data_IF_049769239609
#
_entry.id   IF_049769239609
#
_cell.length_a   1.000
_cell.length_b   1.000
_cell.length_c   1.000
_cell.angle_alpha   90.00
_cell.angle_beta   90.00
_cell.angle_gamma   90.00
#
_symmetry.space_group_name_H-M   'P 1'
#
loop_
_entity.id
_entity.type
_entity.pdbx_description
1 polymer ?
#
# COMPACT_ATOMS: atom_id res chain seq x y z
N UNK A 1 -16.66 10.67 -16.93
CA UNK A 1 -15.37 10.73 -16.07
C UNK A 1 -14.36 10.19 -15.99
N UNK A 2 -13.13 10.71 -16.53
CA UNK A 2 -12.14 10.26 -16.47
C UNK A 2 -11.50 9.07 -15.44
N UNK A 3 -10.80 8.18 -15.83
CA UNK A 3 -10.65 6.61 -14.92
C UNK A 3 -9.11 7.21 -14.42
N UNK A 4 -8.41 7.85 -15.11
CA UNK A 4 -6.92 8.12 -14.35
C UNK A 4 -7.03 9.07 -13.41
N UNK A 5 -8.33 10.21 -13.36
CA UNK A 5 -8.67 11.41 -12.30
C UNK A 5 -9.00 10.96 -11.48
N UNK A 6 -9.91 9.60 -11.09
CA UNK A 6 -10.26 8.79 -10.06
C UNK A 6 -9.21 7.78 -9.15
N UNK A 7 -8.42 7.69 -9.99
CA UNK A 7 -7.40 5.82 -9.56
C UNK A 7 -6.62 7.07 -8.94
N UNK A 8 -5.86 8.15 -9.51
CA UNK A 8 -4.80 8.57 -8.92
C UNK A 8 -5.38 9.37 -7.71
N UNK A 9 -6.67 10.21 -7.79
CA UNK A 9 -7.05 10.59 -6.64
C UNK A 9 -7.65 9.39 -5.45
N UNK A 10 -7.94 8.61 -5.73
CA UNK A 10 -8.27 7.14 -4.69
C UNK A 10 -6.66 7.22 -4.29
N UNK A 11 -5.95 6.54 -4.69
CA UNK A 11 -4.35 5.78 -4.74
C UNK A 11 -3.78 7.21 -3.36
N UNK A 12 -3.70 8.88 -4.11
CA UNK A 12 -3.55 9.84 -3.41
C UNK A 12 -4.02 9.90 -1.97
N UNK A 13 -5.27 10.08 -2.05
CA UNK A 13 -6.06 10.17 -0.67
C UNK A 13 -6.02 9.21 -0.19
N UNK A 14 -5.85 7.77 -0.32
CA UNK A 14 -5.11 6.51 0.83
C UNK A 14 -4.08 6.97 0.75
N UNK A 15 -2.98 7.34 0.29
CA UNK A 15 -1.91 7.41 0.49
C UNK A 15 -1.49 8.36 1.68
N UNK A 16 -2.42 9.43 1.64
CA UNK A 16 -2.12 10.56 2.88
C UNK A 16 -3.02 10.00 3.79
N UNK A 17 -4.06 9.52 3.50
CA UNK A 17 -4.39 8.82 5.29
C UNK A 17 -3.34 7.91 5.47
N UNK A 18 -2.74 7.43 5.14
CA UNK A 18 -1.82 5.84 5.77
C UNK A 18 -0.46 6.91 6.57
N UNK A 19 -0.28 8.23 6.29
CA UNK A 19 0.42 8.65 6.77
C UNK A 19 0.13 9.39 8.31
N UNK A 20 -1.10 9.85 8.17
CA UNK A 20 -1.55 10.89 9.07
C UNK A 20 -2.34 9.71 10.14
N UNK A 21 -2.73 8.31 9.68
CA UNK A 21 -2.93 7.75 10.34
C UNK A 21 -1.97 6.61 11.61
N UNK A 22 -0.57 7.25 10.92
CA UNK A 22 0.39 6.50 11.19
C UNK A 22 0.65 5.28 10.86
N UNK A 23 0.16 4.63 9.67
CA UNK A 23 0.55 3.43 9.27
C UNK A 23 2.00 3.60 8.99
N UNK A 24 2.45 4.52 8.04
CA UNK A 24 3.43 5.25 7.04
C UNK A 24 4.28 5.54 8.43
N UNK A 25 5.03 5.61 9.62
CA UNK A 25 4.70 6.72 10.77
C UNK A 25 6.70 7.35 10.26
N UNK A 26 7.18 7.28 9.02
CA UNK A 26 8.35 7.80 8.88
C UNK A 26 8.44 8.41 7.24
N UNK A 27 6.74 8.39 6.86
CA UNK A 27 7.24 9.70 5.94
C UNK A 27 6.30 11.03 6.56
N UNK A 28 6.88 11.83 5.30
CA UNK A 28 6.90 13.59 6.01
C UNK A 28 5.37 13.71 6.52
N UNK A 29 4.73 14.07 7.46
CA UNK A 29 3.07 14.44 7.88
C UNK A 29 3.21 15.49 6.46
N UNK A 30 3.59 16.59 6.05
CA UNK A 30 2.86 17.13 5.15
C UNK A 30 3.19 17.05 4.08
N UNK A 31 3.66 16.21 3.38
CA UNK A 31 3.40 15.11 2.33
C UNK A 31 2.19 14.28 2.35
N UNK A 32 1.56 13.70 3.39
CA UNK A 32 0.17 13.05 4.09
C UNK A 32 -0.64 13.70 3.67
N UNK A 33 -0.88 15.25 4.43
CA UNK A 33 -2.00 16.22 4.46
C UNK A 33 -1.92 16.62 2.70
N UNK A 34 -0.61 17.04 2.51
CA UNK A 34 -1.01 17.31 0.80
C UNK A 34 -1.51 15.96 -0.19
N UNK A 35 -1.14 14.96 -0.21
CA UNK A 35 -1.19 13.74 -0.69
C UNK A 35 -3.05 13.75 -0.74
N UNK A 36 -3.68 14.03 0.64
CA UNK A 36 -5.05 13.45 0.87
C UNK A 36 -5.87 14.73 0.32
N UNK A 37 -5.36 15.90 0.12
CA UNK A 37 -5.99 17.02 0.09
C UNK A 37 -5.82 17.20 -1.58
N UNK A 38 -4.74 17.00 -2.29
CA UNK A 38 -5.02 16.92 -3.80
C UNK A 38 -5.81 15.58 -4.45
N UNK A 39 -5.57 14.38 -3.49
CA UNK A 39 -6.55 13.19 -3.73
C UNK A 39 -8.11 13.56 -3.78
N UNK A 40 -8.43 14.21 -2.55
CA UNK A 40 -9.85 14.84 -2.39
C UNK A 40 -10.30 15.84 -3.66
N UNK A 41 -9.39 16.24 -3.77
CA UNK A 41 -9.52 17.87 -5.34
C UNK A 41 -10.07 16.83 -6.17
N UNK A 42 -9.23 15.91 -6.87
CA UNK A 42 -9.73 15.01 -8.01
C UNK A 42 -10.63 13.99 -7.66
N UNK A 43 -11.50 13.91 -6.58
CA UNK A 43 -12.19 12.66 -5.97
C UNK A 43 -13.87 13.38 -6.05
N UNK A 44 -13.28 15.02 -5.80
CA UNK A 44 -14.48 16.13 -5.43
C UNK A 44 -16.04 15.74 -6.66
N UNK A 45 -15.55 15.74 -7.72
CA UNK A 45 -16.50 15.64 -8.59
C UNK A 45 -17.35 14.24 -8.78
N UNK A 46 -16.68 13.47 -7.74
CA UNK A 46 -17.61 12.17 -7.69
C UNK A 46 -16.63 11.18 -7.75
N UNK A 47 -17.10 9.86 -6.79
CA UNK A 47 -16.90 8.41 -7.30
C UNK A 47 -17.66 7.64 -8.44
N UNK A 48 -16.75 7.43 -9.25
CA UNK A 48 -17.76 6.45 -10.30
C UNK A 48 -18.27 5.22 -9.62
N UNK A 49 -19.60 4.68 -9.82
CA UNK A 49 -20.27 4.00 -9.65
C UNK A 49 -19.37 2.44 -9.61
N UNK A 50 -20.09 2.10 -8.24
CA UNK A 50 -19.58 0.37 -8.17
C UNK A 50 -21.01 -0.20 -7.79
N UNK A 51 -21.08 -1.34 -8.30
CA UNK A 51 -22.69 -2.03 -7.67
C UNK A 51 -21.84 -3.28 -6.90
N UNK A 52 -21.95 -2.87 -5.82
CA UNK A 52 -21.71 -3.38 -4.90
C UNK A 52 -23.41 -4.28 -4.18
N UNK A 53 -23.22 -5.61 -4.83
CA UNK A 53 -24.44 -6.70 -4.79
C UNK A 53 -24.32 -7.24 -3.28
N UNK A 54 -22.89 -7.65 -3.06
CA UNK A 54 -23.28 -8.96 -1.99
C UNK A 54 -23.35 -8.08 -0.18
N UNK A 55 -24.09 -7.89 -0.07
CA UNK A 55 -24.25 -7.45 1.29
C UNK A 55 -23.44 -8.56 2.15
N UNK A 56 -23.63 -10.12 2.08
CA UNK A 56 -22.81 -10.79 2.38
C UNK A 56 -21.44 -10.65 3.11
N UNK A 57 -21.00 -10.25 1.86
CA UNK A 57 -19.58 -9.95 1.56
C UNK A 57 -18.68 -8.75 2.58
N UNK A 58 -19.80 -7.86 2.57
CA UNK A 58 -19.23 -6.54 3.73
C UNK A 58 -19.44 -6.84 5.33
N UNK A 59 -20.51 -7.56 5.20
CA UNK A 59 -20.81 -8.53 6.70
C UNK A 59 -19.65 -9.40 7.31
N UNK A 60 -19.64 -10.06 6.27
CA UNK A 60 -17.78 -11.03 6.62
C UNK A 60 -16.39 -10.02 6.74
N UNK A 61 -16.66 -9.84 6.07
CA UNK A 61 -15.49 -8.51 6.08
C UNK A 61 -15.34 -7.27 7.15
N UNK A 62 -16.64 -6.65 7.62
CA UNK A 62 -16.98 -5.99 8.93
C UNK A 62 -17.22 -6.70 9.92
N UNK A 63 -17.16 -7.81 10.00
CA UNK A 63 -17.46 -8.60 11.04
C UNK A 63 -15.72 -9.11 11.64
N UNK A 64 -14.71 -9.55 10.61
CA UNK A 64 -13.40 -10.01 10.30
C UNK A 64 -12.63 -8.70 11.16
N UNK A 65 -13.02 -8.00 10.41
CA UNK A 65 -12.33 -6.48 10.85
C UNK A 65 -12.15 -6.34 12.35
N UNK A 66 -13.48 -6.14 13.04
CA UNK A 66 -13.58 -5.90 13.86
C UNK A 66 -13.66 -7.22 14.98
N UNK A 67 -14.45 -8.16 14.94
CA UNK A 67 -14.10 -9.10 15.50
C UNK A 67 -12.52 -10.24 15.86
N UNK A 68 -11.97 -9.71 14.45
CA UNK A 68 -10.49 -10.56 14.34
C UNK A 68 -9.39 -9.16 15.66
N UNK A 69 -9.80 -8.09 14.87
CA UNK A 69 -8.94 -7.01 16.22
C UNK A 69 -9.08 -7.07 17.72
N UNK A 70 -10.62 -7.49 18.21
CA UNK A 70 -11.05 -7.79 19.72
C UNK A 70 -10.09 -9.39 19.63
N UNK A 71 -10.22 -10.53 19.34
CA UNK A 71 -10.17 -11.61 19.47
C UNK A 71 -8.43 -11.68 19.38
N UNK A 72 -7.57 -10.96 18.51
CA UNK A 72 -6.02 -10.32 18.77
C UNK A 72 -5.52 -10.07 19.76
N UNK A 73 -6.55 -8.71 20.49
CA UNK A 73 -6.13 -8.19 21.50
C UNK A 73 -6.37 -8.62 22.64
N UNK A 74 -7.66 -9.84 22.45
CA UNK A 74 -7.66 -10.68 23.89
C UNK A 74 -6.14 -12.04 23.98
N UNK A 75 -6.28 -12.33 22.69
CA UNK A 75 -5.40 -13.67 22.57
C UNK A 75 -3.59 -12.89 23.42
N UNK A 76 -3.86 -12.25 23.19
CA UNK A 76 -2.19 -11.03 23.29
C UNK A 76 -2.07 -10.58 24.79
N UNK A 77 -3.15 -10.35 25.07
CA UNK A 77 -3.03 -9.27 26.28
C UNK A 77 -3.10 -8.02 26.05
N UNK A 78 -2.50 -7.29 25.10
CA UNK A 78 -2.31 -6.30 24.19
C UNK A 78 -3.73 -4.67 24.48
N UNK A 79 -3.04 -3.91 24.63
CA UNK A 79 -4.28 -2.45 24.56
C UNK A 79 -4.23 -2.27 23.36
N UNK A 80 -5.39 -1.76 22.60
CA UNK A 80 -5.88 -1.30 21.61
C UNK A 80 -4.82 0.53 21.53
N UNK A 81 -4.29 -0.28 19.97
CA UNK A 81 -3.23 0.89 19.81
C UNK A 81 -4.05 1.85 18.35
N UNK A 82 -3.93 2.59 17.96
CA UNK A 82 -4.50 3.51 16.84
C UNK A 82 -5.13 3.13 15.62
N UNK A 83 -4.15 2.01 15.15
CA UNK A 83 -4.63 1.31 14.01
C UNK A 83 -5.52 -0.15 14.00
N UNK A 84 -5.76 -0.53 15.54
CA UNK A 84 -6.32 -1.48 15.79
C UNK A 84 -7.82 -0.48 15.74
N UNK A 85 -7.97 0.55 16.52
CA UNK A 85 -8.74 0.93 17.19
C UNK A 85 -9.64 1.60 15.35
N UNK A 86 -8.71 1.98 14.60
CA UNK A 86 -9.12 2.48 13.21
C UNK A 86 -9.88 1.49 12.57
N UNK A 87 -9.20 0.10 12.47
CA UNK A 87 -9.84 -1.20 11.95
C UNK A 87 -11.34 -1.80 12.54
N UNK A 88 -11.08 -1.44 13.92
CA UNK A 88 -12.27 -2.13 15.05
C UNK A 88 -13.82 -0.95 14.52
N UNK A 89 -13.64 0.33 14.18
CA UNK A 89 -14.42 1.36 13.51
C UNK A 89 -14.64 1.38 12.63
N UNK A 90 -13.75 0.87 11.52
CA UNK A 90 -13.70 0.49 10.14
C UNK A 90 -15.14 -0.61 10.05
N UNK A 91 -14.34 -1.66 10.68
CA UNK A 91 -15.45 -3.28 10.74
C UNK A 91 -16.87 -2.87 10.69
N UNK A 92 -16.86 -1.75 12.13
CA UNK A 92 -18.35 -1.67 12.06
C UNK A 92 -18.89 -0.63 11.44
N UNK A 93 -18.72 0.12 10.38
CA UNK A 93 -19.34 0.82 9.80
C UNK A 93 -19.30 0.00 9.10
N UNK A 94 -18.66 -0.88 8.43
CA UNK A 94 -19.16 -1.68 7.26
C UNK A 94 -20.51 -2.33 7.96
N UNK A 95 -20.30 -2.93 8.96
CA UNK A 95 -21.60 -3.54 9.27
C UNK A 95 -22.91 -2.73 8.93
N UNK A 96 -22.65 -1.81 9.74
CA UNK A 96 -23.79 -0.42 9.77
C UNK A 96 -23.93 -0.12 8.37
N UNK A 97 -23.23 -0.33 7.36
CA UNK A 97 -23.55 -0.35 6.31
C UNK A 97 -23.90 -0.72 5.50
N UNK A 98 -23.90 -2.38 5.70
CA UNK A 98 -24.36 -3.41 4.59
C UNK A 98 -25.60 -3.86 4.23
N UNK A 99 -26.49 -3.38 5.62
CA UNK A 99 -28.22 -3.47 5.31
C UNK A 99 -28.29 -2.20 4.02
N UNK A 100 -27.46 -1.43 3.92
CA UNK A 100 -28.17 0.02 3.26
C UNK A 100 -27.41 0.26 1.60
N UNK A 101 -26.63 -0.96 1.02
CA UNK A 101 -25.70 -0.67 -0.04
C UNK A 101 -26.58 0.09 -1.09
N UNK A 102 -27.90 0.18 -1.19
CA UNK A 102 -28.12 0.45 -2.24
C UNK A 102 -28.69 1.78 -2.18
N UNK A 103 -28.67 2.58 -0.72
CA UNK A 103 -29.12 3.93 -0.53
C UNK A 103 -28.19 4.53 -0.77
N UNK A 104 -29.06 5.55 -1.72
CA UNK A 104 -28.62 6.68 -2.81
C UNK A 104 -28.35 7.68 -1.54
N UNK A 105 -27.24 8.81 -1.67
CA UNK A 105 -26.49 10.04 -1.14
C UNK A 105 -26.24 10.66 -2.25
N UNK A 106 -26.94 11.32 -2.28
CA UNK A 106 -26.94 12.20 -3.68
C UNK A 106 -27.12 11.42 -4.81
N UNK A 107 -25.41 12.11 -5.79
CA UNK A 107 -24.89 10.93 -7.01
C UNK A 107 -24.35 9.62 -6.89
N UNK A 108 -24.72 9.31 -5.10
CA UNK A 108 -23.27 8.20 -5.02
C UNK A 108 -24.31 6.90 -4.64
N UNK A 109 -23.83 5.90 -4.05
CA UNK A 109 -24.55 4.96 -3.22
C UNK A 109 -23.94 4.79 -2.49
N UNK A 110 -24.23 4.18 -0.93
CA UNK A 110 -23.69 3.66 0.12
C UNK A 110 -22.37 2.56 -0.39
N UNK A 111 -23.48 1.90 -1.32
CA UNK A 111 -22.53 0.40 -1.50
C UNK A 111 -21.20 1.22 -2.66
N UNK A 112 -21.28 1.97 -3.35
CA UNK A 112 -20.24 2.78 -4.11
C UNK A 112 -19.14 3.52 -3.33
N UNK A 113 -19.47 3.84 -1.96
CA UNK A 113 -18.62 4.54 -1.37
C UNK A 113 -18.17 3.34 -0.21
N UNK A 114 -18.80 2.73 0.25
CA UNK A 114 -18.02 0.87 0.68
C UNK A 114 -16.88 0.02 -0.34
N UNK A 115 -17.45 0.03 -1.33
CA UNK A 115 -16.19 -0.51 -2.48
C UNK A 115 -14.91 0.11 -2.66
N UNK A 116 -15.16 1.70 -2.70
CA UNK A 116 -13.96 2.70 -2.79
C UNK A 116 -13.28 2.46 -1.83
N UNK A 117 -14.08 2.48 -0.31
CA UNK A 117 -13.13 2.08 1.00
C UNK A 117 -12.42 0.94 1.65
N UNK A 118 -12.95 0.07 0.27
CA UNK A 118 -11.76 -1.28 0.48
C UNK A 118 -9.96 -1.03 0.12
N UNK A 119 -10.03 -0.86 -0.69
CA UNK A 119 -8.67 -0.60 -1.21
C UNK A 119 -7.93 0.98 -0.53
N UNK A 120 -8.77 1.51 -0.05
CA UNK A 120 -8.01 2.55 0.86
C UNK A 120 -8.07 2.50 2.32
N UNK A 121 -8.90 1.64 2.99
CA UNK A 121 -9.05 1.98 4.28
C UNK A 121 -8.46 0.10 4.57
N UNK A 122 -9.34 -0.88 4.26
CA UNK A 122 -9.29 -2.58 4.65
C UNK A 122 -8.32 -2.89 4.45
N UNK A 123 -7.06 -2.53 2.70
CA UNK A 123 -6.13 -3.30 2.82
C UNK A 123 -4.94 -3.01 3.26
N UNK A 124 -4.90 -1.32 3.54
CA UNK A 124 -3.42 -0.79 4.51
C UNK A 124 -3.98 -1.50 5.90
N UNK A 125 -5.10 -1.53 6.52
CA UNK A 125 -4.95 -2.18 7.95
C UNK A 125 -5.06 -3.46 7.95
N UNK A 126 -5.61 -4.11 6.89
CA UNK A 126 -5.18 -6.03 7.25
C UNK A 126 -3.93 -5.94 6.60
N UNK A 127 -3.09 -4.94 6.08
CA UNK A 127 -1.59 -5.44 5.87
C UNK A 127 -1.02 -5.03 7.44
N UNK A 128 -1.36 -4.01 8.33
CA UNK A 128 -0.97 -3.92 9.55
C UNK A 128 -1.36 -4.67 10.36
N UNK A 129 -2.32 -5.57 10.20
CA UNK A 129 -2.90 -6.57 11.21
C UNK A 129 -2.16 -7.72 10.82
N UNK A 130 -2.23 -8.15 9.60
CA UNK A 130 -0.78 -9.12 9.26
C UNK A 130 0.20 -8.82 9.48
N UNK A 131 0.77 -8.22 9.25
CA UNK A 131 1.98 -7.45 9.76
C UNK A 131 2.30 -7.58 11.77
N UNK A 132 1.54 -6.83 12.25
CA UNK A 132 1.52 -7.69 13.74
C UNK A 132 1.34 -9.12 14.35
N UNK A 133 0.60 -9.99 13.21
CA UNK A 133 0.59 -11.29 13.17
C UNK A 133 1.71 -11.97 12.99
N UNK A 134 2.42 -11.64 11.88
CA UNK A 134 4.01 -11.89 11.66
C UNK A 134 4.82 -11.43 12.05
N UNK A 135 5.24 -10.41 12.80
CA UNK A 135 6.49 -10.06 13.68
C UNK A 135 5.83 -10.40 15.21
N UNK A 136 5.02 -10.51 15.57
CA UNK A 136 4.54 -10.69 16.83
C UNK A 136 4.68 -9.70 17.69
N UNK A 137 4.53 -10.14 18.95
CA UNK A 137 4.11 -8.81 20.20
C UNK A 137 5.78 -8.18 20.27
N UNK A 138 6.35 -8.85 20.19
CA UNK A 138 7.77 -8.27 20.40
C UNK A 138 8.43 -6.86 19.64
N UNK A 139 7.81 -6.81 18.13
CA UNK A 139 7.34 -5.47 17.77
C UNK A 139 8.88 -5.24 16.98
N UNK A 140 9.92 -6.26 16.97
CA UNK A 140 11.47 -5.93 16.15
C UNK A 140 11.68 -6.80 14.95
N UNK A 141 10.62 -6.12 14.44
CA UNK A 141 10.96 -6.58 12.68
C UNK A 141 11.60 -7.72 12.23
N UNK A 142 11.19 -9.24 13.31
CA UNK A 142 12.18 -9.91 13.00
C UNK A 142 11.32 -11.64 13.11
N UNK A 143 10.10 -11.58 13.49
CA UNK A 143 9.18 -12.77 13.44
C UNK A 143 9.55 -13.94 11.60
N UNK A 144 9.44 -15.03 12.60
CA UNK A 144 10.27 -16.11 11.77
C UNK A 144 9.64 -16.49 10.33
N UNK A 145 8.49 -15.46 9.94
CA UNK A 145 8.12 -15.22 8.54
C UNK A 145 8.64 -14.08 7.48
N UNK A 146 8.47 -12.97 8.59
CA UNK A 146 9.01 -11.50 7.64
C UNK A 146 10.08 -11.86 7.88
N UNK A 147 11.32 -12.23 8.28
CA UNK A 147 12.52 -12.49 8.45
C UNK A 147 13.28 -13.28 6.54
N UNK A 148 12.51 -14.04 6.41
CA UNK A 148 13.19 -14.99 5.34
C UNK A 148 12.28 -14.05 4.39
N UNK A 149 10.79 -13.31 3.79
CA UNK A 149 10.21 -12.74 3.12
C UNK A 149 11.33 -11.16 2.68
N UNK A 150 11.75 -10.26 3.61
CA UNK A 150 12.77 -9.33 4.00
C UNK A 150 14.00 -9.85 3.42
N UNK A 151 15.06 -10.95 4.04
CA UNK A 151 15.61 -11.44 3.53
C UNK A 151 16.01 -11.28 2.06
N UNK A 152 15.28 -12.09 1.12
CA UNK A 152 15.37 -12.81 0.06
C UNK A 152 14.55 -12.22 -1.02
N UNK A 153 13.67 -11.25 0.11
CA UNK A 153 12.70 -10.76 -1.09
C UNK A 153 13.22 -8.77 -1.42
N UNK A 154 14.20 -7.92 -0.14
CA UNK A 154 14.68 -7.02 -0.55
C UNK A 154 16.21 -7.02 0.26
N UNK A 155 16.71 -8.04 1.05
CA UNK A 155 17.85 -7.43 1.59
C UNK A 155 19.61 -8.12 0.22
N UNK A 156 18.88 -9.23 -0.31
CA UNK A 156 19.72 -9.59 -1.04
C UNK A 156 19.61 -8.82 -2.43
N UNK A 157 18.87 -9.26 -2.87
CA UNK A 157 18.15 -7.60 -4.14
C UNK A 157 18.91 -6.54 -4.22
N UNK A 158 18.75 -5.76 -3.12
CA UNK A 158 19.41 -5.08 -2.88
C UNK A 158 20.94 -4.99 -2.62
N UNK A 159 21.67 -5.71 -1.79
CA UNK A 159 23.19 -5.82 -1.61
C UNK A 159 23.62 -6.02 -2.99
N UNK A 160 22.89 -7.36 -4.43
CA UNK A 160 23.46 -7.23 -5.27
C UNK A 160 23.69 -6.24 -6.59
N UNK A 161 22.49 -5.50 -5.73
CA UNK A 161 22.12 -3.49 -6.97
C UNK A 161 23.51 -2.97 -6.22
N UNK A 162 23.93 -2.95 -4.78
CA UNK A 162 24.65 -2.23 -4.68
C UNK A 162 26.00 -2.50 -5.14
N UNK A 163 25.99 -3.71 -5.15
CA UNK A 163 27.54 -4.66 -5.69
C UNK A 163 27.59 -4.32 -7.52
N UNK A 164 26.39 -3.78 -7.90
CA UNK A 164 26.66 -3.49 -9.75
C UNK A 164 26.93 -2.46 -9.55
N UNK A 165 27.11 -1.05 -8.37
CA UNK A 165 27.18 0.00 -8.76
C UNK A 165 28.68 0.49 -7.73
N UNK A 166 29.51 -0.66 -7.75
CA UNK A 166 30.48 -0.57 -6.93
C UNK A 166 30.67 -0.23 -5.72
N UNK A 167 29.60 -0.57 -5.04
CA UNK A 167 29.46 -0.15 -3.66
C UNK A 167 29.28 -1.87 -2.78
N UNK A 168 30.92 -1.81 -2.10
CA UNK A 168 30.27 -3.03 -1.44
C UNK A 168 29.91 -3.43 0.40
N UNK A 169 29.33 -4.18 0.15
CA UNK A 169 27.86 -4.43 1.44
C UNK A 169 28.24 -5.72 1.67
N UNK A 170 28.42 -6.06 3.14
CA UNK A 170 28.02 -7.12 4.06
C UNK A 170 26.59 -7.40 4.23
N UNK A 171 25.96 -8.52 4.20
CA UNK A 171 24.71 -8.54 4.49
C UNK A 171 24.77 -9.66 5.61
N UNK A 172 24.27 -9.51 6.34
CA UNK A 172 23.78 -9.76 7.96
C UNK A 172 22.21 -10.16 8.93
N UNK A 173 21.91 -10.76 8.63
CA UNK A 173 19.92 -11.48 8.89
C UNK A 173 19.80 -9.95 7.93
N UNK A 174 19.08 -9.11 8.40
CA UNK A 174 18.01 -8.03 7.55
C UNK A 174 18.80 -7.13 7.99
N UNK A 175 20.13 -6.41 8.19
CA UNK A 175 21.20 -5.53 7.87
C UNK A 175 21.92 -5.29 7.09
N UNK A 176 22.26 -4.41 6.26
CA UNK A 176 23.56 -4.16 5.26
C UNK A 176 24.22 -3.56 6.02
N UNK A 177 25.51 -3.90 6.20
CA UNK A 177 26.32 -3.11 6.80
C UNK A 177 27.44 -2.77 5.39
N UNK A 178 27.63 -1.07 5.61
CA UNK A 178 28.07 -0.28 4.77
C UNK A 178 29.56 0.20 5.23
N UNK A 179 30.66 0.01 4.46
CA UNK A 179 31.78 1.16 5.07
C UNK A 179 31.75 2.32 4.58
N UNK A 180 32.07 3.31 5.39
CA UNK A 180 31.90 4.49 4.81
C UNK A 180 33.29 5.41 5.15
N UNK A 181 33.58 6.62 4.37
CA UNK A 181 34.32 7.68 5.14
C UNK A 181 34.30 7.49 6.74
N UNK A 182 33.06 7.70 7.38
CA UNK A 182 32.82 8.04 8.38
C UNK A 182 32.90 6.64 9.57
N UNK A 183 33.06 6.02 9.10
CA UNK A 183 32.98 4.50 9.86
C UNK A 183 32.03 3.82 9.30
N UNK A 184 31.28 2.66 9.44
CA UNK A 184 30.72 1.01 9.23
C UNK A 184 29.39 2.12 9.56
N UNK A 185 28.03 1.73 8.82
CA UNK A 185 27.13 1.88 8.83
C UNK A 185 25.82 1.08 8.28
N UNK A 186 25.38 0.84 9.09
CA UNK A 186 24.33 -0.23 9.69
C UNK A 186 22.30 -0.03 8.93
N UNK A 187 22.54 -0.57 7.76
CA UNK A 187 20.74 -0.25 7.21
C UNK A 187 20.09 -1.09 7.37
N UNK A 188 19.16 -1.06 8.66
CA UNK A 188 18.35 -1.96 9.14
C UNK A 188 16.79 -2.02 8.37
N UNK A 189 17.30 -3.36 7.47
CA UNK A 189 15.53 -3.56 6.64
C UNK A 189 14.21 -3.93 7.21
N UNK A 190 13.53 -3.44 7.86
CA UNK A 190 12.47 -3.67 8.23
C UNK A 190 10.93 -4.36 7.25
N UNK A 191 9.44 -4.24 7.12
CA UNK A 191 8.54 -4.24 6.59
C UNK A 191 8.44 -3.17 6.70
N UNK A 192 7.82 -2.18 7.17
CA UNK A 192 7.54 -0.82 6.86
C UNK A 192 8.83 0.13 5.77
N UNK A 193 9.82 -0.64 5.82
CA UNK A 193 10.93 0.06 4.72
C UNK A 193 10.68 -0.59 3.65
N UNK A 194 10.01 -2.43 3.40
CA UNK A 194 9.66 -3.02 2.00
C UNK A 194 8.40 -2.40 1.23
N UNK A 195 7.94 -1.18 1.65
CA UNK A 195 7.36 -0.74 0.42
C UNK A 195 6.03 -1.54 0.16
N UNK A 196 5.53 -2.23 1.31
CA UNK A 196 4.47 -3.04 0.82
C UNK A 196 3.19 -2.58 1.38
N UNK A 197 2.80 -1.34 2.15
CA UNK A 197 1.76 -0.82 2.40
C UNK A 197 1.22 0.18 1.43
N UNK A 198 2.14 0.91 0.50
CA UNK A 198 2.06 1.52 -1.03
C UNK A 198 1.77 0.81 -1.75
N UNK A 199 2.04 -0.32 -2.16
CA UNK A 199 1.85 -1.55 -2.73
C UNK A 199 0.71 -2.37 -2.51
N UNK A 200 0.34 -2.55 -1.70
CA UNK A 200 -1.05 -2.97 -1.12
C UNK A 200 -2.40 -2.57 -1.47
N UNK A 201 -2.04 -0.62 -1.36
CA UNK A 201 -2.95 -0.11 -1.60
C UNK A 201 -3.21 0.56 -3.32
N UNK A 202 -2.24 0.23 -3.83
CA UNK A 202 -2.02 0.43 -4.91
C UNK A 202 -2.55 -0.70 -6.27
N UNK A 203 -2.34 -2.22 -5.75
CA UNK A 203 -2.59 -3.22 -5.78
C UNK A 203 -4.37 -3.53 -5.82
N UNK A 204 -4.87 -2.99 -4.87
CA UNK A 204 -5.84 -2.68 -4.11
C UNK A 204 -6.85 -1.68 -5.14
N UNK A 205 -6.20 -0.60 -5.54
CA UNK A 205 -6.80 0.32 -6.39
C UNK A 205 -7.14 -0.37 -7.61
N UNK A 206 -6.34 -1.31 -8.16
CA UNK A 206 -6.33 -1.48 -9.71
C UNK A 206 -6.81 -3.08 -9.64
N UNK A 207 -7.05 -3.51 -8.83
CA UNK A 207 -7.72 -5.00 -8.98
C UNK A 207 -8.95 -4.46 -8.61
N UNK A 208 -9.45 -3.50 -8.03
CA UNK A 208 -10.88 -2.99 -7.99
C UNK A 208 -11.20 -2.35 -9.23
N UNK A 209 -10.57 -1.72 -9.49
CA UNK A 209 -10.72 -1.18 -11.09
C UNK A 209 -10.93 -2.15 -12.23
N UNK A 210 -10.25 -3.23 -12.06
CA UNK A 210 -10.16 -4.69 -13.25
C UNK A 210 -11.87 -4.97 -12.76
N UNK A 211 -12.21 -5.25 -11.80
CA UNK A 211 -13.42 -5.80 -11.40
C UNK A 211 -14.21 -5.25 -11.98
N UNK A 212 -14.49 -3.94 -11.52
CA UNK A 212 -15.62 -2.91 -12.26
C UNK A 212 -15.82 -2.73 -14.03
N UNK A 213 -14.56 -2.61 -14.48
CA UNK A 213 -14.37 -2.93 -15.98
C UNK A 213 -14.55 -4.31 -16.24
N UNK A 214 -14.69 -5.05 -15.76
CA UNK A 214 -14.89 -6.51 -16.05
C UNK A 214 -13.76 -7.09 -17.09
N UNK A 215 -12.66 -6.51 -16.59
CA UNK A 215 -11.04 -7.01 -17.62
C UNK A 215 -11.30 -8.53 -17.40
N UNK A 216 -10.75 -8.92 -18.25
CA UNK A 216 -10.57 -10.60 -18.00
C UNK A 216 -9.40 -11.18 -17.31
N UNK A 217 -9.40 -12.09 -16.58
CA UNK A 217 -8.47 -12.67 -15.62
C UNK A 217 -7.01 -12.39 -15.89
N UNK A 218 -6.80 -13.25 -16.75
CA UNK A 218 -5.66 -12.86 -17.39
C UNK A 218 -4.91 -11.72 -17.72
N UNK A 219 -5.91 -10.89 -18.20
CA UNK A 219 -5.64 -9.50 -18.45
C UNK A 219 -5.12 -8.68 -16.69
N UNK A 220 -5.84 -9.04 -16.10
CA UNK A 220 -5.84 -8.59 -14.50
C UNK A 220 -4.40 -9.33 -14.16
N UNK A 221 -4.23 -10.23 -13.62
CA UNK A 221 -3.11 -11.01 -13.75
C UNK A 221 -1.62 -10.09 -14.25
N UNK A 222 -1.77 -9.90 -14.95
CA UNK A 222 -0.70 -9.67 -15.93
C UNK A 222 -0.71 -8.07 -15.28
N UNK A 223 -1.51 -7.19 -15.63
CA UNK A 223 -1.65 -5.75 -15.12
C UNK A 223 -0.87 -5.57 -13.78
N UNK A 224 -1.38 -6.33 -12.19
CA UNK A 224 -1.24 -6.79 -11.62
C UNK A 224 0.41 -7.02 -11.24
N UNK A 225 0.57 -8.31 -11.97
CA UNK A 225 2.06 -9.00 -12.13
C UNK A 225 2.78 -7.43 -12.58
N UNK A 226 2.59 -6.92 -13.45
CA UNK A 226 3.75 -5.79 -13.91
C UNK A 226 3.86 -4.78 -12.73
N UNK A 227 2.19 -4.27 -12.40
CA UNK A 227 2.26 -3.50 -11.30
C UNK A 227 3.15 -3.68 -9.78
N UNK A 228 2.99 -4.63 -9.49
CA UNK A 228 3.78 -5.44 -7.88
C UNK A 228 5.74 -5.33 -8.49
N UNK A 229 5.74 -5.67 -9.69
CA UNK A 229 6.95 -6.22 -10.04
C UNK A 229 7.71 -4.23 -9.94
N UNK A 230 6.90 -3.72 -10.65
CA UNK A 230 7.51 -2.81 -10.75
C UNK A 230 8.13 -1.83 -9.46
N UNK A 231 6.54 -1.44 -8.68
CA UNK A 231 7.00 -1.54 -7.05
C UNK A 231 7.72 -2.19 -6.36
N UNK A 232 7.93 -3.22 -6.21
CA UNK A 232 8.85 -3.49 -6.09
C UNK A 232 10.59 -3.48 -6.42
N UNK A 233 10.68 -3.06 -7.64
CA UNK A 233 12.11 -2.74 -8.59
C UNK A 233 11.97 -1.19 -7.57
N UNK A 234 10.93 -0.08 -7.91
CA UNK A 234 10.85 1.04 -7.36
C UNK A 234 11.69 1.15 -5.82
N UNK A 235 11.19 0.39 -5.09
CA UNK A 235 11.66 0.26 -3.55
C UNK A 235 13.08 -0.23 -3.36
N UNK A 236 13.32 -1.04 -4.29
CA UNK A 236 14.80 -1.11 -4.52
C UNK A 236 15.79 0.09 -4.54
N UNK A 237 15.38 0.86 -5.99
CA UNK A 237 16.00 2.00 -6.11
C UNK A 237 15.93 3.20 -5.08
N UNK A 238 14.36 2.84 -4.36
CA UNK A 238 14.41 3.71 -3.12
C UNK A 238 15.59 3.40 -1.91
N UNK A 239 16.01 2.02 -2.03
CA UNK A 239 16.88 1.93 -0.98
C UNK A 239 18.52 2.18 -1.53
N UNK A 240 18.63 2.27 -2.60
CA UNK A 240 19.90 1.78 -3.59
C UNK A 240 20.19 3.73 -2.96
N UNK A 241 19.00 4.63 -3.24
CA UNK A 241 19.27 5.91 -3.37
C UNK A 241 19.78 6.42 -1.22
N UNK A 242 18.73 5.56 -1.02
CA UNK A 242 19.07 5.89 0.81
C UNK A 242 20.66 5.25 0.92
N UNK A 243 21.03 3.90 1.00
CA UNK A 243 22.89 3.69 1.12
C UNK A 243 23.39 4.73 0.65
N UNK A 244 23.14 5.19 -1.01
CA UNK A 244 24.27 6.07 -1.19
C UNK A 244 24.19 7.69 -0.20
N UNK A 245 22.94 7.79 0.00
CA UNK A 245 22.85 9.31 0.85
C UNK A 245 23.68 9.07 2.10
N UNK A 246 23.53 7.73 2.61
CA UNK A 246 23.90 7.09 4.14
C UNK A 246 25.52 7.28 3.91
N UNK A 247 25.98 6.75 3.13
CA UNK A 247 27.57 6.69 2.72
C UNK A 247 27.85 8.13 2.65
N UNK A 248 27.40 9.30 1.94
CA UNK A 248 28.06 10.62 1.27
C UNK A 248 27.72 11.46 1.73
N UNK A 249 26.59 11.31 3.46
CA UNK A 249 25.93 12.47 4.06
C UNK A 249 25.95 11.91 5.42
N UNK A 250 25.88 10.64 5.53
CA UNK A 250 26.00 10.09 6.59
C UNK A 250 24.21 9.87 7.45
N UNK A 251 23.83 9.02 8.38
CA UNK A 251 22.55 8.98 9.03
C UNK A 251 21.37 9.91 9.25
N UNK A 252 21.93 11.15 9.09
CA UNK A 252 20.72 12.36 9.44
C UNK A 252 19.87 12.63 8.11
N UNK A 253 21.08 13.30 7.08
CA UNK A 253 20.82 13.30 5.68
C UNK A 253 20.01 12.03 4.99
N UNK A 254 20.23 10.55 5.55
CA UNK A 254 19.35 9.67 5.21
C UNK A 254 18.05 9.27 5.88
N UNK A 255 17.92 9.59 6.69
CA UNK A 255 16.89 9.83 7.54
C UNK A 255 15.54 10.90 6.81
N UNK A 256 16.52 11.99 6.27
CA UNK A 256 15.45 13.04 6.16
C UNK A 256 15.19 12.62 4.80
N UNK A 257 16.07 11.84 4.31
CA UNK A 257 15.65 11.32 2.27
C UNK A 257 14.26 10.44 2.81
N UNK A 258 15.11 9.24 3.99
CA UNK A 258 14.02 8.50 3.72
C UNK A 258 12.48 8.60 3.91
N UNK A 259 11.80 9.61 4.41
CA UNK A 259 10.77 10.50 4.76
C UNK A 259 10.14 11.00 3.47
N UNK A 260 10.75 11.38 2.67
CA UNK A 260 10.44 11.94 1.22
C UNK A 260 10.83 11.11 0.42
N UNK A 261 11.49 10.48 -0.35
CA UNK A 261 11.81 9.46 -1.44
C UNK A 261 10.67 8.67 -1.60
N UNK A 262 10.69 8.26 -0.86
CA UNK A 262 9.35 7.21 -1.02
C UNK A 262 8.12 7.04 -1.73
N UNK A 263 7.36 8.60 -1.29
CA UNK A 263 6.17 9.01 -1.49
C UNK A 263 6.72 9.64 -3.05
N UNK A 264 7.66 10.00 -2.96
CA UNK A 264 7.82 10.90 -4.52
C UNK A 264 8.05 9.55 -5.77
N UNK A 265 8.93 8.90 -5.25
CA UNK A 265 9.21 7.55 -6.23
C UNK A 265 7.82 6.97 -6.61
N UNK A 266 6.93 6.76 -5.41
CA UNK A 266 5.48 5.93 -5.53
C UNK A 266 4.91 6.96 -6.57
N UNK A 267 4.68 8.28 -6.11
CA UNK A 267 3.56 9.20 -7.39
C UNK A 267 4.53 8.94 -8.70
N UNK A 268 5.40 8.93 -9.22
CA UNK A 268 6.41 8.67 -10.30
C UNK A 268 5.37 7.63 -10.68
N UNK A 269 6.05 6.65 -10.24
CA UNK A 269 5.74 5.39 -10.67
C UNK A 269 4.32 4.89 -11.03
N UNK A 270 3.26 5.62 -10.16
CA UNK A 270 2.23 5.50 -10.33
C UNK A 270 1.31 6.06 -11.54
N UNK A 271 2.16 7.73 -11.62
CA UNK A 271 1.98 8.28 -12.79
C UNK A 271 1.83 7.70 -13.83
N UNK A 272 3.46 7.14 -14.01
CA UNK A 272 4.04 6.38 -15.16
C UNK A 272 2.89 5.09 -15.60
N UNK A 273 2.57 4.42 -15.00
CA UNK A 273 1.99 3.38 -14.84
C UNK A 273 0.70 3.25 -15.32
N UNK A 274 0.32 4.23 -14.42
CA UNK A 274 -1.25 4.23 -15.27
C UNK A 274 -1.40 5.42 -16.35
N UNK A 275 -0.68 6.39 -17.07
CA UNK A 275 -0.27 6.58 -18.34
C UNK A 275 -0.27 5.45 -19.36
N UNK A 276 0.36 4.70 -18.97
CA UNK A 276 1.11 3.34 -19.84
C UNK A 276 -0.51 2.24 -19.78
N UNK A 277 -0.68 2.01 -18.78
CA UNK A 277 -1.71 0.99 -18.44
C UNK A 277 -2.85 1.18 -18.79
N UNK A 278 -3.56 2.70 -18.85
CA UNK A 278 -5.01 3.21 -18.72
C UNK A 278 -5.57 2.63 -20.15
N UNK A 279 -4.11 3.55 -21.17
CA UNK A 279 -4.58 3.14 -22.50
C UNK A 279 -4.70 2.05 -22.79
N UNK A 280 -4.34 0.44 -21.99
CA UNK A 280 -4.34 -0.42 -22.81
C UNK A 280 -5.98 -1.10 -21.81
N UNK A 281 -5.91 -0.64 -20.97
CA UNK A 281 -7.43 -1.00 -20.48
C UNK A 281 -8.60 -0.50 -20.98
N UNK A 282 -8.66 0.15 -21.43
CA UNK A 282 -9.66 0.63 -22.33
C UNK A 282 -9.94 0.45 -23.50
N UNK A 283 -8.93 -0.29 -24.29
CA UNK A 283 -8.93 -1.08 -25.56
C UNK A 283 -9.91 -1.84 -25.21
N UNK A 284 -10.97 -2.17 -26.45
CA UNK A 284 -11.77 -3.54 -26.77
C UNK A 284 -11.35 -4.70 -26.58
N UNK A 285 -11.37 -5.61 -26.05
CA UNK A 285 -10.79 -6.48 -26.57
C UNK A 285 -11.02 -7.47 -27.37
N UNK A 286 -10.24 -7.16 -28.64
CA UNK A 286 -10.39 -7.87 -30.33
C UNK A 286 -10.75 -9.56 -30.22
N UNK A 287 -10.67 -10.48 -28.61
CA UNK A 287 -11.33 -11.23 -28.75
C UNK A 287 -12.21 -11.59 -28.05
N UNK A 288 -12.95 -10.59 -27.34
CA UNK A 288 -14.18 -10.70 -26.69
C UNK A 288 -15.03 -10.74 -27.06
N UNK A 289 -15.83 -12.25 -27.73
CA UNK A 289 -17.27 -12.80 -28.20
C UNK A 289 -18.24 -12.29 -27.48
N UNK A 290 -18.32 -11.60 -26.38
CA UNK A 290 -19.32 -11.88 -25.28
C UNK A 290 -20.68 -10.40 -26.22
N UNK A 291 -21.84 -10.95 -26.12
CA UNK A 291 -22.50 -10.23 -26.99
C UNK A 291 -22.80 -8.75 -26.07
N UNK A 292 -23.14 -7.32 -26.63
CA UNK A 292 -23.05 -6.12 -26.64
C UNK A 292 -24.24 -5.98 -25.76
#
# INVERSE_FOLDING_TARGET
MHPLRVITGLTLFGYGLLILIGVLPHDSFIAGVASLLIGAVLLAPGLPALAMERRAAVIVIGSGAAGGVLLYNLVVGSSLGAPEVGLLVYGTVLLFAAPRLEHRLGPTTVGTIVGWSFPLLLAPLLLFALNAVITGPAGGGGGPIATPAIHYGLVLPLASALAIIGTPSEVVANNIILETPRGGLTLGVGLVCAGLYPMVLFLGVLALHAWRTRLPPRRTALYLGLGAVGLWMTNIIRMMILAEVGIRWGGATLQTVHSHIGWILFAIFMAGYWALVLRHLERPDPLDKRPT
#
